data_IF_827579719278
#
_entry.id   IF_827579719278
#
_cell.length_a   1.000
_cell.length_b   1.000
_cell.length_c   1.000
_cell.angle_alpha   90.00
_cell.angle_beta   90.00
_cell.angle_gamma   90.00
#
_symmetry.space_group_name_H-M   'P 1'
#
loop_
_entity.id
_entity.type
_entity.pdbx_description
1 polymer ?
#
# COMPACT_ATOMS: atom_id res chain seq x y z
N UNK A 1 -6.44 -28.54 66.80
CA UNK A 1 -6.49 -29.44 65.43
C UNK A 1 -7.39 -30.57 65.61
N UNK A 2 -8.89 -31.02 65.14
CA UNK A 2 -9.50 -31.98 64.89
C UNK A 2 -8.84 -33.40 64.98
N UNK A 3 -8.73 -34.50 65.69
CA UNK A 3 -8.25 -36.01 65.17
C UNK A 3 -9.31 -36.37 64.15
N UNK A 4 -8.77 -36.44 63.10
CA UNK A 4 -9.76 -36.90 62.39
C UNK A 4 -10.18 -38.27 62.35
N UNK A 5 -10.51 -39.06 62.70
CA UNK A 5 -10.75 -40.52 62.94
C UNK A 5 -11.19 -40.91 61.91
N UNK A 6 -10.99 -41.91 61.23
CA UNK A 6 -10.84 -42.56 59.53
C UNK A 6 -12.25 -42.84 59.30
N UNK A 7 -13.27 -42.26 59.75
CA UNK A 7 -14.39 -42.55 59.42
C UNK A 7 -15.01 -41.07 59.25
N UNK A 8 -15.98 -41.16 57.43
CA UNK A 8 -15.98 -40.05 56.97
C UNK A 8 -17.27 -39.74 57.38
N UNK A 9 -17.24 -38.81 58.22
CA UNK A 9 -17.76 -37.87 58.81
C UNK A 9 -17.80 -36.28 57.92
N UNK A 10 -18.49 -35.65 57.42
CA UNK A 10 -18.90 -34.52 56.19
C UNK A 10 -18.17 -33.26 57.81
N UNK A 11 -17.16 -32.36 57.59
CA UNK A 11 -16.91 -30.90 57.69
C UNK A 11 -17.73 -30.02 58.05
N UNK A 12 -18.82 -30.47 58.95
CA UNK A 12 -19.72 -29.27 59.13
C UNK A 12 -19.94 -28.75 60.08
N UNK A 13 -20.12 -27.62 60.85
CA UNK A 13 -19.93 -27.21 62.01
C UNK A 13 -20.91 -27.96 63.38
N UNK A 14 -20.41 -28.48 64.09
CA UNK A 14 -21.17 -29.10 65.06
C UNK A 14 -20.80 -30.53 65.18
N UNK A 15 -19.26 -31.02 64.26
CA UNK A 15 -19.39 -32.40 63.24
C UNK A 15 -17.78 -32.60 63.84
N UNK A 16 -17.08 -31.45 64.83
CA UNK A 16 -16.01 -31.43 65.05
C UNK A 16 -15.19 -31.49 66.23
N UNK A 17 -14.75 -32.59 66.83
CA UNK A 17 -13.81 -32.88 68.03
C UNK A 17 -12.90 -32.34 69.01
N UNK A 18 -13.01 -31.66 68.95
CA UNK A 18 -11.66 -31.09 70.25
C UNK A 18 -11.05 -32.14 71.35
N UNK A 19 -10.13 -32.34 70.85
CA UNK A 19 -9.30 -32.87 72.03
C UNK A 19 -8.99 -32.45 73.41
N UNK A 20 -9.01 -32.22 74.54
CA UNK A 20 -8.52 -31.63 75.79
C UNK A 20 -7.47 -32.17 76.53
N UNK A 21 -6.90 -33.43 76.04
CA UNK A 21 -6.08 -33.78 76.71
C UNK A 21 -4.60 -33.58 75.86
N UNK A 22 -4.75 -32.91 74.82
CA UNK A 22 -4.08 -32.61 73.81
C UNK A 22 -2.99 -31.17 74.56
N UNK A 23 -1.65 -31.39 75.27
CA UNK A 23 -0.75 -30.33 75.85
C UNK A 23 0.87 -29.69 74.79
N UNK A 24 0.52 -30.58 73.81
CA UNK A 24 1.73 -30.06 72.86
C UNK A 24 0.84 -28.98 72.16
N UNK A 25 1.26 -28.05 71.23
CA UNK A 25 0.64 -27.29 70.45
C UNK A 25 1.97 -26.37 69.70
N UNK A 26 3.20 -26.79 69.94
CA UNK A 26 4.35 -26.11 68.96
C UNK A 26 4.05 -26.50 67.30
N UNK A 27 3.87 -25.37 66.41
CA UNK A 27 4.16 -25.74 64.73
C UNK A 27 5.86 -25.61 64.32
N UNK A 28 5.39 -26.93 63.52
CA UNK A 28 6.74 -26.72 62.41
C UNK A 28 7.17 -25.88 62.34
N UNK A 29 8.29 -25.09 61.92
CA UNK A 29 8.86 -23.95 61.19
C UNK A 29 8.64 -24.69 59.82
N UNK A 30 8.11 -23.98 58.85
CA UNK A 30 7.82 -24.34 57.41
C UNK A 30 8.17 -23.12 56.23
N UNK A 31 8.51 -22.14 57.25
CA UNK A 31 9.05 -20.84 56.40
C UNK A 31 10.33 -20.47 57.02
N UNK A 32 11.92 -20.18 56.38
CA UNK A 32 12.94 -19.56 56.73
C UNK A 32 12.96 -18.67 55.67
N UNK A 33 13.73 -17.75 56.61
CA UNK A 33 14.69 -16.73 54.94
C UNK A 33 16.01 -17.24 54.81
N UNK A 34 16.72 -17.25 54.10
CA UNK A 34 18.23 -17.06 54.04
C UNK A 34 18.17 -15.84 52.53
N UNK A 35 19.21 -15.17 53.39
CA UNK A 35 20.05 -14.05 52.26
C UNK A 35 18.38 -13.54 51.56
N UNK A 36 17.02 -12.83 52.00
CA UNK A 36 16.28 -12.21 51.80
C UNK A 36 15.17 -12.97 50.45
N UNK A 37 15.77 -14.23 50.46
CA UNK A 37 14.89 -15.17 49.88
C UNK A 37 14.12 -15.80 50.84
N UNK A 38 12.77 -16.42 50.84
CA UNK A 38 11.89 -17.37 51.55
C UNK A 38 12.20 -18.25 51.04
N UNK A 39 12.40 -19.80 51.91
CA UNK A 39 12.38 -20.73 51.69
C UNK A 39 11.25 -21.84 51.85
N UNK A 40 10.23 -22.40 51.37
CA UNK A 40 9.47 -23.16 52.11
C UNK A 40 10.02 -24.12 52.45
N UNK A 41 9.57 -25.15 53.69
CA UNK A 41 10.43 -26.36 53.90
C UNK A 41 8.54 -27.30 54.35
N UNK A 42 8.66 -28.42 53.92
CA UNK A 42 7.91 -29.27 53.95
C UNK A 42 7.91 -29.64 55.11
N UNK A 43 6.84 -29.77 56.64
CA UNK A 43 6.62 -30.47 57.76
C UNK A 43 6.90 -31.58 57.43
N UNK A 44 7.36 -32.24 58.29
CA UNK A 44 7.53 -33.75 58.39
C UNK A 44 6.46 -34.31 59.40
N UNK A 45 6.13 -33.59 60.81
CA UNK A 45 5.02 -33.58 61.71
C UNK A 45 3.56 -32.09 61.57
N UNK A 46 2.83 -32.93 62.07
CA UNK A 46 1.95 -31.55 62.29
C UNK A 46 2.22 -31.17 63.54
N UNK A 47 1.23 -29.73 64.21
CA UNK A 47 0.79 -28.95 65.09
C UNK A 47 1.35 -30.17 66.56
N UNK A 48 2.36 -29.78 67.38
CA UNK A 48 2.31 -30.63 68.57
C UNK A 48 2.64 -32.11 67.85
N UNK A 49 3.95 -32.26 67.46
CA UNK A 49 4.25 -33.83 67.01
C UNK A 49 3.02 -34.51 66.54
N UNK A 50 2.07 -34.00 66.13
CA UNK A 50 0.59 -34.97 65.41
C UNK A 50 1.16 -36.03 64.17
N UNK A 51 0.89 -37.15 63.55
CA UNK A 51 1.28 -37.76 63.14
C UNK A 51 0.80 -36.93 61.22
N UNK A 52 1.14 -36.32 60.02
CA UNK A 52 0.49 -36.01 59.17
C UNK A 52 -0.77 -37.13 58.13
N UNK A 53 -1.71 -36.67 58.35
CA UNK A 53 -2.95 -37.73 57.26
C UNK A 53 -2.40 -37.95 56.09
N UNK A 54 -1.48 -37.07 55.69
CA UNK A 54 -0.61 -37.70 54.39
C UNK A 54 0.45 -38.47 54.59
N UNK A 55 0.34 -39.83 54.84
CA UNK A 55 1.45 -40.75 55.18
C UNK A 55 2.04 -40.25 53.51
N UNK A 56 3.48 -40.17 53.46
CA UNK A 56 4.65 -40.31 52.38
C UNK A 56 4.33 -41.76 52.27
N UNK A 57 3.51 -41.70 50.76
CA UNK A 57 4.10 -43.23 50.50
C UNK A 57 5.49 -43.62 50.06
N UNK A 58 5.80 -44.85 50.78
CA UNK A 58 7.10 -45.35 50.88
C UNK A 58 7.67 -45.33 49.05
N UNK A 59 8.82 -45.72 48.84
CA UNK A 59 9.05 -45.55 47.46
C UNK A 59 8.76 -47.33 47.08
N UNK A 60 8.97 -48.30 47.94
CA UNK A 60 7.78 -49.17 48.02
C UNK A 60 6.52 -49.21 47.54
N UNK A 61 5.66 -48.89 48.81
CA UNK A 61 4.57 -48.81 48.37
C UNK A 61 4.50 -47.79 47.27
N UNK A 62 4.59 -46.84 46.48
CA UNK A 62 4.66 -46.54 45.14
C UNK A 62 4.66 -47.38 43.84
N UNK A 63 6.19 -48.36 44.24
CA UNK A 63 5.67 -49.27 43.38
C UNK A 63 4.70 -50.31 43.52
N UNK A 64 4.38 -50.80 44.42
CA UNK A 64 3.60 -51.69 44.36
C UNK A 64 2.10 -51.53 43.74
N UNK A 65 1.55 -50.22 44.19
CA UNK A 65 0.65 -49.07 43.68
C UNK A 65 0.46 -49.15 41.89
N UNK A 66 2.04 -49.16 41.79
CA UNK A 66 2.27 -49.47 40.07
C UNK A 66 2.41 -50.32 39.69
N UNK A 67 2.08 -51.70 40.11
CA UNK A 67 2.19 -53.13 39.90
C UNK A 67 0.84 -53.32 40.10
N UNK A 68 0.00 -52.37 40.64
CA UNK A 68 -1.44 -53.15 41.08
C UNK A 68 -2.35 -52.64 39.67
N UNK A 69 -2.12 -52.11 38.40
CA UNK A 69 -3.25 -51.43 37.62
C UNK A 69 -3.34 -53.27 37.29
N UNK A 70 -4.50 -53.76 37.28
CA UNK A 70 -5.18 -54.79 36.82
C UNK A 70 -4.61 -55.00 35.06
N UNK A 71 -4.07 -56.40 35.16
CA UNK A 71 -3.50 -56.79 33.63
C UNK A 71 -4.22 -56.84 33.39
N UNK A 72 -4.69 -55.79 32.08
CA UNK A 72 -5.91 -56.15 31.08
C UNK A 72 -5.91 -57.27 30.14
N UNK A 73 -7.13 -58.21 29.95
CA UNK A 73 -7.05 -59.39 29.72
C UNK A 73 -6.61 -58.92 27.70
N UNK A 74 -6.25 -58.15 27.58
CA UNK A 74 -6.30 -57.32 26.23
C UNK A 74 -5.07 -56.59 26.31
N UNK A 75 -3.97 -56.65 25.66
CA UNK A 75 -3.28 -56.61 25.31
C UNK A 75 -2.49 -55.69 26.12
N UNK A 76 -0.96 -55.25 25.89
CA UNK A 76 -0.03 -54.41 26.81
C UNK A 76 -0.18 -53.18 26.48
N UNK A 77 -0.64 -52.69 27.34
CA UNK A 77 -0.90 -51.20 27.16
C UNK A 77 0.21 -50.04 26.79
N UNK A 78 0.71 -50.51 25.72
CA UNK A 78 2.02 -49.33 24.79
C UNK A 78 1.61 -47.82 25.64
N UNK A 79 2.25 -47.46 26.92
CA UNK A 79 2.42 -46.20 27.22
C UNK A 79 2.82 -45.43 26.20
N UNK A 80 2.35 -44.61 24.58
CA UNK A 80 3.18 -43.85 24.29
C UNK A 80 3.87 -42.79 25.00
N UNK A 81 5.30 -42.70 24.63
CA UNK A 81 5.49 -41.48 25.49
C UNK A 81 4.81 -40.33 24.98
N UNK A 82 4.57 -39.79 25.93
CA UNK A 82 3.94 -37.95 26.48
C UNK A 82 4.89 -37.20 25.44
N UNK A 83 4.36 -36.81 24.38
CA UNK A 83 4.61 -36.14 22.91
C UNK A 83 5.19 -34.81 23.88
N UNK A 84 6.33 -34.55 23.93
CA UNK A 84 6.78 -32.91 23.98
C UNK A 84 6.18 -31.82 23.83
N UNK A 85 5.35 -31.62 24.39
CA UNK A 85 4.76 -30.42 24.11
C UNK A 85 5.60 -28.92 23.71
N UNK A 86 5.72 -29.14 22.79
CA UNK A 86 6.49 -27.70 22.09
C UNK A 86 5.82 -26.34 22.28
N UNK A 87 5.94 -25.64 23.35
CA UNK A 87 5.20 -24.00 22.79
C UNK A 87 5.18 -23.72 22.22
N UNK A 88 4.07 -23.14 21.63
CA UNK A 88 3.46 -22.24 20.75
C UNK A 88 4.60 -21.08 19.74
N UNK A 89 5.21 -20.65 21.20
CA UNK A 89 6.24 -19.51 20.99
C UNK A 89 7.61 -20.16 20.27
N UNK A 90 7.65 -20.90 20.73
CA UNK A 90 8.56 -21.90 20.25
C UNK A 90 8.43 -22.66 19.08
N UNK A 91 7.75 -23.35 18.70
CA UNK A 91 7.52 -23.92 17.45
C UNK A 91 7.02 -23.16 16.27
N UNK A 92 6.50 -21.50 16.84
CA UNK A 92 6.45 -20.20 16.03
C UNK A 92 7.13 -19.55 15.80
N UNK A 93 8.44 -19.41 16.03
CA UNK A 93 9.01 -18.24 16.64
C UNK A 93 10.28 -18.14 15.07
N UNK A 94 9.91 -16.65 14.70
CA UNK A 94 9.89 -15.90 13.53
C UNK A 94 9.14 -16.48 12.00
N UNK A 95 8.21 -17.33 12.58
CA UNK A 95 6.90 -17.26 11.46
C UNK A 95 5.78 -16.54 11.48
N UNK A 96 6.25 -15.65 10.11
CA UNK A 96 5.35 -14.72 10.16
C UNK A 96 4.56 -14.65 8.82
N UNK A 97 2.95 -14.38 8.93
CA UNK A 97 1.96 -14.56 7.74
C UNK A 97 2.02 -13.10 7.49
N UNK A 98 2.37 -13.01 5.96
CA UNK A 98 2.03 -11.51 5.06
C UNK A 98 1.29 -11.54 4.17
N UNK A 99 0.06 -10.59 3.77
CA UNK A 99 -0.84 -10.25 3.29
C UNK A 99 -0.55 -8.89 2.58
N UNK A 100 -0.98 -8.54 1.41
CA UNK A 100 -1.37 -7.66 0.97
C UNK A 100 -2.90 -6.95 0.39
N UNK A 101 -3.33 -5.84 0.69
CA UNK A 101 -4.70 -5.47 0.32
C UNK A 101 -4.37 -4.10 0.25
N UNK A 102 -6.03 -3.15 0.60
CA UNK A 102 -5.73 -2.13 0.32
C UNK A 102 -6.83 -1.64 0.95
N UNK A 103 -7.16 -0.37 1.77
CA UNK A 103 -8.29 0.28 2.08
C UNK A 103 -9.01 1.65 1.57
N UNK A 104 -9.70 1.67 1.35
CA UNK A 104 -10.48 2.97 0.63
C UNK A 104 -10.58 4.18 1.67
N UNK A 105 -10.07 5.12 1.49
CA UNK A 105 -10.23 6.15 2.39
C UNK A 105 -10.96 7.45 1.49
N UNK A 106 -12.46 7.18 2.48
CA UNK A 106 -13.57 9.06 1.48
C UNK A 106 -12.16 10.36 1.30
N UNK A 107 -12.73 10.65 0.61
CA UNK A 107 -12.26 12.41 0.39
C UNK A 107 -13.01 13.11 0.42
N UNK A 108 -13.42 13.65 1.54
CA UNK A 108 -14.68 14.80 1.58
C UNK A 108 -13.69 16.59 1.00
N UNK A 109 -14.96 17.11 0.01
CA UNK A 109 -14.53 18.68 -0.39
C UNK A 109 -13.00 18.85 -1.37
N UNK A 110 -13.03 17.64 -1.92
CA UNK A 110 -12.11 17.48 -3.16
C UNK A 110 -12.58 17.84 -4.75
N UNK A 111 -12.77 18.48 -5.22
CA UNK A 111 -13.30 18.77 -7.11
C UNK A 111 -12.96 17.70 -7.77
N UNK A 112 -11.71 16.95 -7.52
CA UNK A 112 -10.84 16.28 -8.00
C UNK A 112 -11.39 14.52 -7.57
N UNK A 113 -11.26 14.31 -6.71
CA UNK A 113 -11.52 12.49 -6.01
C UNK A 113 -12.79 13.03 -4.96
N UNK A 114 -13.25 11.69 -4.80
CA UNK A 114 -14.05 11.25 -3.74
C UNK A 114 -13.68 10.36 -3.23
N UNK A 115 -12.56 9.19 -3.22
CA UNK A 115 -12.19 8.76 -2.41
C UNK A 115 -10.55 7.95 -3.03
N UNK A 116 -9.44 7.81 -2.18
CA UNK A 116 -8.46 7.61 -2.35
C UNK A 116 -8.40 5.86 -2.10
N UNK A 117 -7.36 4.97 -3.20
CA UNK A 117 -6.88 3.83 -2.33
C UNK A 117 -5.85 3.68 -1.90
N UNK A 118 -5.38 3.73 -1.10
CA UNK A 118 -4.34 2.94 0.19
C UNK A 118 -4.06 1.82 0.27
N UNK A 119 -2.87 1.32 -0.37
CA UNK A 119 -2.36 -0.42 -0.27
C UNK A 119 -1.79 -0.20 1.29
N UNK A 120 -1.93 -1.73 1.69
CA UNK A 120 -1.34 -1.96 2.85
C UNK A 120 -0.72 -3.33 3.08
N UNK A 121 0.28 -3.52 3.70
CA UNK A 121 0.48 -4.79 4.12
C UNK A 121 0.22 -5.37 5.72
N UNK A 122 -0.32 -6.45 5.76
CA UNK A 122 -0.50 -7.06 6.78
C UNK A 122 0.31 -8.47 7.18
N UNK A 123 0.91 -7.86 8.55
CA UNK A 123 1.43 -9.28 9.02
C UNK A 123 0.77 -9.80 10.26
N UNK A 124 0.62 -11.17 10.25
CA UNK A 124 0.31 -11.69 11.38
C UNK A 124 1.52 -12.75 11.80
N UNK A 125 1.43 -12.40 13.01
CA UNK A 125 2.63 -13.31 13.86
C UNK A 125 1.84 -14.49 14.86
N UNK A 126 2.36 -15.56 13.89
CA UNK A 126 2.06 -16.92 14.18
C UNK A 126 2.20 -17.42 16.18
N UNK A 127 3.64 -16.69 16.43
CA UNK A 127 3.84 -17.13 17.52
C UNK A 127 2.81 -16.66 18.77
N UNK A 128 2.51 -15.39 18.71
CA UNK A 128 0.96 -14.70 19.93
C UNK A 128 0.11 -14.01 19.23
N UNK A 129 -0.34 -14.86 17.99
CA UNK A 129 -1.61 -14.39 17.94
C UNK A 129 -1.86 -12.86 16.71
N UNK A 130 -0.75 -12.09 17.00
CA UNK A 130 -1.13 -10.57 17.37
C UNK A 130 -0.89 -10.04 15.65
N UNK A 131 -1.12 -8.94 15.45
CA UNK A 131 -1.10 -8.97 13.82
C UNK A 131 -0.60 -7.21 14.08
N UNK A 132 0.13 -6.61 12.99
CA UNK A 132 0.05 -5.23 12.58
C UNK A 132 0.03 -5.07 11.06
N UNK A 133 -0.56 -3.91 11.20
CA UNK A 133 -1.05 -3.11 9.56
C UNK A 133 0.10 -1.58 9.53
N UNK A 134 1.01 -2.03 7.84
CA UNK A 134 1.46 -1.22 7.84
C UNK A 134 1.22 -0.65 5.97
N UNK A 135 1.24 0.49 6.04
CA UNK A 135 1.03 1.71 4.93
C UNK A 135 2.24 1.40 4.55
N UNK A 136 3.15 0.72 2.97
CA UNK A 136 4.56 0.83 1.97
C UNK A 136 4.42 2.63 1.96
N UNK A 137 5.49 3.13 2.18
CA UNK A 137 6.01 4.63 2.16
C UNK A 137 6.31 4.79 0.43
N UNK A 138 5.37 6.01 -0.19
CA UNK A 138 5.79 6.25 -1.38
C UNK A 138 5.73 7.34 -1.34
N UNK A 139 6.97 7.61 -2.50
CA UNK A 139 7.58 8.97 -2.72
C UNK A 139 6.64 10.42 -3.07
N UNK A 140 6.73 11.32 -2.68
CA UNK A 140 5.93 12.15 -3.07
C UNK A 140 4.46 12.12 -2.58
N UNK A 141 4.42 11.11 -1.95
CA UNK A 141 2.74 11.38 -1.40
C UNK A 141 2.11 11.82 -0.68
N UNK A 142 2.28 13.00 0.24
CA UNK A 142 2.31 13.96 1.22
C UNK A 142 0.83 13.65 2.25
N UNK A 143 1.46 12.55 2.69
CA UNK A 143 1.00 12.02 4.03
C UNK A 143 1.17 11.04 4.44
N UNK A 144 1.34 11.45 6.24
CA UNK A 144 1.78 10.34 7.08
C UNK A 144 1.88 9.20 6.57
N UNK A 145 2.43 8.05 6.19
CA UNK A 145 2.71 7.05 5.77
C UNK A 145 3.29 5.83 7.10
N UNK A 146 3.36 4.33 6.61
CA UNK A 146 4.33 3.75 7.68
C UNK A 146 3.29 2.86 8.40
N UNK A 147 3.39 2.64 9.72
CA UNK A 147 2.97 1.65 11.14
C UNK A 147 1.20 2.21 10.87
N UNK A 148 0.19 1.90 10.27
CA UNK A 148 -1.05 2.19 10.35
C UNK A 148 -1.47 1.54 11.94
N UNK A 149 -1.44 0.07 12.20
CA UNK A 149 -1.31 -0.39 13.44
C UNK A 149 -0.48 -1.05 13.84
N UNK A 150 -0.17 -0.62 14.97
CA UNK A 150 1.01 -1.44 15.83
C UNK A 150 0.78 -2.79 16.31
N UNK A 151 1.93 -3.84 16.59
CA UNK A 151 1.89 -5.23 16.54
C UNK A 151 0.46 -5.20 18.20
N UNK A 152 -0.38 -5.98 18.36
CA UNK A 152 -1.31 -6.25 18.78
C UNK A 152 -2.02 -7.62 18.21
N UNK A 153 -2.87 -7.88 19.78
CA UNK A 153 -3.87 -8.91 18.67
C UNK A 153 -5.07 -8.08 18.33
N UNK A 154 -5.58 -8.15 17.37
CA UNK A 154 -6.80 -7.84 16.86
C UNK A 154 -8.16 -7.85 17.63
N UNK A 155 -9.01 -7.05 17.97
CA UNK A 155 -10.41 -7.44 18.02
C UNK A 155 -11.34 -7.64 17.06
N UNK A 156 -11.71 -9.11 16.86
CA UNK A 156 -12.84 -9.04 15.59
C UNK A 156 -13.84 -8.85 16.36
N UNK A 157 -14.57 -8.51 17.16
CA UNK A 157 -15.98 -8.06 17.56
C UNK A 157 -15.83 -7.76 18.78
N UNK A 158 -16.85 -7.19 19.72
CA UNK A 158 -17.33 -5.95 20.91
C UNK A 158 -16.77 -7.67 22.01
N UNK A 159 -17.30 -8.53 21.52
CA UNK A 159 -17.29 -9.61 23.09
C UNK A 159 -15.55 -10.02 23.24
N UNK A 160 -14.72 -9.39 22.33
CA UNK A 160 -13.26 -9.58 23.10
C UNK A 160 -13.05 -10.66 22.28
N UNK A 161 -13.33 -11.44 20.95
CA UNK A 161 -12.73 -12.41 20.41
C UNK A 161 -11.58 -11.55 19.33
N UNK A 162 -10.50 -12.49 19.18
CA UNK A 162 -9.86 -12.04 18.08
C UNK A 162 -9.59 -12.52 17.02
N UNK A 163 -8.84 -11.62 16.22
CA UNK A 163 -8.46 -12.39 14.53
C UNK A 163 -7.70 -13.53 14.43
N UNK A 164 -8.33 -14.63 14.28
CA UNK A 164 -6.83 -15.64 13.86
C UNK A 164 -6.55 -15.98 12.33
N UNK A 165 -5.61 -16.57 12.57
CA UNK A 165 -4.46 -16.72 10.86
C UNK A 165 -6.06 -17.59 10.15
N UNK A 166 -7.20 -18.43 10.66
CA UNK A 166 -8.23 -19.05 9.99
C UNK A 166 -9.61 -17.91 9.48
N UNK A 167 -9.08 -16.77 9.74
CA UNK A 167 -10.87 -15.95 9.75
C UNK A 167 -9.67 -14.95 8.39
N UNK A 168 -8.31 -15.63 8.09
CA UNK A 168 -7.93 -14.63 6.47
C UNK A 168 -7.81 -15.37 5.20
N UNK A 169 -8.54 -14.82 4.49
CA UNK A 169 -8.51 -15.47 2.90
C UNK A 169 -7.98 -14.12 2.30
N UNK A 170 -7.77 -14.66 1.22
CA UNK A 170 -7.46 -13.99 -0.25
C UNK A 170 -9.23 -13.43 -0.60
N UNK A 171 -9.03 -12.23 -1.26
CA UNK A 171 -10.76 -12.26 -1.12
C UNK A 171 -11.63 -11.55 -0.05
N UNK A 172 -10.91 -11.50 1.20
CA UNK A 172 -12.15 -10.93 2.58
C UNK A 172 -11.40 -9.29 2.62
N UNK A 173 -12.73 -9.31 3.08
CA UNK A 173 -12.91 -7.52 3.66
C UNK A 173 -12.44 -8.04 5.69
N UNK A 174 -11.51 -7.81 6.02
CA UNK A 174 -10.97 -7.52 7.05
C UNK A 174 -11.68 -5.99 8.29
N UNK A 175 -12.31 -6.41 8.90
CA UNK A 175 -12.77 -4.92 9.55
C UNK A 175 -12.11 -5.15 10.61
N UNK A 176 -10.93 -3.67 10.78
CA UNK A 176 -10.47 -3.84 12.15
C UNK A 176 -9.89 -1.89 12.69
N UNK A 177 -10.91 -1.51 13.57
CA UNK A 177 -11.17 -0.14 14.34
C UNK A 177 -11.83 0.88 13.23
N UNK A 178 -12.76 0.23 12.58
CA UNK A 178 -14.03 1.08 11.54
C UNK A 178 -13.32 1.35 10.09
N UNK A 179 -11.98 0.46 10.04
CA UNK A 179 -11.62 0.36 8.61
C UNK A 179 -11.85 -0.56 7.87
N UNK A 180 -12.14 -0.86 6.80
CA UNK A 180 -12.36 -2.16 6.03
C UNK A 180 -11.03 -2.13 4.95
N UNK A 181 -10.25 -3.20 5.49
CA UNK A 181 -9.01 -3.92 4.84
C UNK A 181 -9.93 -5.01 4.06
N UNK A 182 -9.52 -4.49 2.35
CA UNK A 182 -9.42 -5.62 1.65
C UNK A 182 -8.38 -6.10 1.40
N UNK A 183 -8.58 -7.84 1.31
CA UNK A 183 -7.07 -9.00 1.30
C UNK A 183 -7.36 -8.70 -0.18
N UNK A 184 -6.06 -8.23 -1.11
CA UNK A 184 -5.95 -8.80 -2.58
C UNK A 184 -5.26 -10.23 -2.70
N UNK A 185 -3.92 -10.30 -2.70
CA UNK A 185 -2.86 -11.47 -2.66
C UNK A 185 -1.99 -11.93 -0.92
N UNK A 186 -1.25 -12.61 -0.97
CA UNK A 186 -0.70 -13.08 -0.18
C UNK A 186 1.20 -13.20 -0.70
N UNK A 187 2.04 -13.65 0.02
CA UNK A 187 3.10 -14.26 0.29
C UNK A 187 3.24 -15.29 -0.32
N UNK A 188 4.37 -16.29 -0.63
CA UNK A 188 4.68 -17.42 -1.33
C UNK A 188 4.58 -17.99 0.08
N UNK A 189 5.77 -18.02 1.06
CA UNK A 189 5.16 -18.45 2.28
C UNK A 189 4.02 -18.57 3.16
N UNK A 190 3.02 -17.56 3.12
CA UNK A 190 1.64 -17.90 3.45
C UNK A 190 0.90 -18.94 2.79
N UNK A 191 0.97 -18.63 1.48
CA UNK A 191 0.29 -19.47 0.88
C UNK A 191 0.69 -21.05 0.98
N UNK A 192 1.77 -21.26 1.20
CA UNK A 192 2.15 -22.84 1.55
C UNK A 192 2.12 -22.77 2.88
N UNK A 193 2.22 -22.23 3.76
CA UNK A 193 1.73 -22.17 5.39
C UNK A 193 -0.33 -22.70 5.23
N UNK A 194 -0.71 -21.92 4.59
CA UNK A 194 -1.94 -22.12 4.20
C UNK A 194 -2.68 -23.34 4.11
N UNK A 195 -1.79 -23.50 3.02
CA UNK A 195 -2.40 -24.88 2.05
C UNK A 195 -1.51 -26.05 2.97
N UNK A 196 -0.54 -26.18 3.66
CA UNK A 196 -0.09 -26.79 4.37
C UNK A 196 -1.25 -27.33 5.99
N UNK A 197 -1.91 -26.45 6.06
CA UNK A 197 -2.51 -26.33 7.37
C UNK A 197 -4.34 -26.85 6.72
N UNK A 198 -4.09 -26.99 5.53
CA UNK A 198 -5.28 -26.97 4.64
C UNK A 198 -6.48 -26.68 4.70
N UNK A 199 -6.10 -25.00 4.40
CA UNK A 199 -6.78 -23.85 4.09
C UNK A 199 -6.49 -23.57 2.59
N UNK A 200 -8.00 -23.53 1.72
CA UNK A 200 -7.30 -23.01 0.14
C UNK A 200 -7.61 -21.85 0.47
N UNK A 201 -6.86 -20.92 -0.23
CA UNK A 201 -6.84 -19.98 -0.36
C UNK A 201 -7.39 -19.78 -2.07
N UNK A 202 -8.51 -18.32 -2.19
CA UNK A 202 -8.71 -17.85 -3.07
C UNK A 202 -8.02 -17.53 -3.90
N UNK A 203 -8.18 -17.24 -5.33
CA UNK A 203 -7.51 -16.56 -6.50
C UNK A 203 -7.07 -15.03 -6.46
N UNK A 204 -6.27 -14.83 -6.35
CA UNK A 204 -5.27 -13.17 -6.26
C UNK A 204 -6.38 -12.28 -7.09
N UNK A 205 -6.64 -10.99 -6.28
CA UNK A 205 -7.43 -10.26 -6.73
C UNK A 205 -6.85 -8.92 -7.01
N UNK A 206 -6.96 -8.50 -8.73
CA UNK A 206 -5.98 -7.15 -8.56
C UNK A 206 -6.24 -6.05 -8.05
N UNK A 207 -5.41 -5.16 -7.21
CA UNK A 207 -6.04 -3.99 -6.69
C UNK A 207 -6.54 -2.35 -7.61
N UNK A 208 -7.37 -2.01 -7.13
CA UNK A 208 -7.95 -1.15 -8.04
C UNK A 208 -6.95 0.05 -7.95
N UNK A 209 -7.22 0.84 -8.97
CA UNK A 209 -6.32 1.83 -9.71
C UNK A 209 -6.73 3.03 -8.90
N UNK A 210 -6.09 3.99 -8.20
CA UNK A 210 -6.11 4.74 -7.64
C UNK A 210 -6.36 5.96 -8.25
N UNK A 211 -7.96 6.76 -8.91
CA UNK A 211 -8.17 7.68 -9.20
C UNK A 211 -6.97 8.95 -8.99
N UNK A 212 -6.65 8.92 -8.02
CA UNK A 212 -5.75 10.15 -8.08
C UNK A 212 -4.22 9.97 -8.76
N UNK A 213 -3.66 8.95 -8.35
CA UNK A 213 -2.68 8.33 -9.00
C UNK A 213 -2.72 8.28 -10.89
N UNK A 214 -4.24 7.68 -11.06
CA UNK A 214 -4.02 7.72 -12.37
C UNK A 214 -3.72 9.24 -13.30
N UNK A 215 -4.80 10.54 -12.56
CA UNK A 215 -4.71 11.77 -12.85
C UNK A 215 -3.16 12.19 -13.10
N UNK A 216 -2.30 11.74 -11.86
CA UNK A 216 -1.00 12.10 -12.07
C UNK A 216 -0.04 12.03 -12.30
N UNK A 217 0.00 10.49 -13.18
CA UNK A 217 0.57 9.85 -14.25
C UNK A 217 0.16 10.34 -15.48
N UNK A 218 -0.85 10.79 -15.91
CA UNK A 218 -0.76 11.65 -17.43
C UNK A 218 -0.27 12.72 -17.75
N UNK A 219 0.19 12.49 -18.46
CA UNK A 219 1.70 13.37 -18.91
C UNK A 219 0.78 14.62 -19.21
N UNK A 220 1.48 15.38 -18.47
CA UNK A 220 1.05 17.28 -18.99
C UNK A 220 1.35 17.60 -20.72
N UNK A 221 0.12 17.78 -20.86
CA UNK A 221 0.34 18.14 -22.48
C UNK A 221 1.53 18.99 -23.10
N UNK A 222 2.62 17.72 -23.52
CA UNK A 222 3.79 18.38 -24.36
C UNK A 222 3.15 19.19 -25.20
N UNK A 223 3.44 20.20 -25.46
CA UNK A 223 3.11 21.30 -26.82
C UNK A 223 4.77 20.93 -27.39
N UNK A 224 5.04 19.90 -28.36
CA UNK A 224 6.22 19.99 -28.94
C UNK A 224 6.20 21.19 -29.87
N UNK A 225 6.78 21.56 -29.94
CA UNK A 225 6.40 23.02 -30.73
C UNK A 225 7.44 22.35 -32.27
N UNK A 226 6.58 21.87 -33.17
CA UNK A 226 7.54 21.84 -34.27
C UNK A 226 8.78 22.54 -34.79
N UNK A 227 9.83 21.90 -35.05
CA UNK A 227 11.19 22.46 -34.93
C UNK A 227 11.08 22.80 -36.63
N UNK A 228 10.39 23.94 -36.77
CA UNK A 228 9.89 24.45 -38.05
C UNK A 228 11.17 25.16 -38.15
N UNK A 229 12.40 24.54 -39.41
CA UNK A 229 13.05 25.39 -39.91
C UNK A 229 14.22 25.94 -39.25
N UNK A 230 15.24 26.07 -38.83
CA UNK A 230 15.88 27.14 -37.86
C UNK A 230 16.17 28.70 -38.97
N UNK A 231 15.52 29.31 -38.45
CA UNK A 231 15.45 30.47 -39.06
C UNK A 231 16.69 31.28 -38.36
N UNK A 232 17.03 31.12 -37.44
CA UNK A 232 18.77 31.91 -37.27
C UNK A 232 19.48 31.39 -38.29
N UNK A 233 19.56 29.83 -38.59
CA UNK A 233 20.63 29.25 -39.58
C UNK A 233 20.41 29.78 -40.82
N UNK A 234 19.33 30.28 -41.05
CA UNK A 234 19.10 30.89 -42.73
C UNK A 234 19.46 32.48 -42.44
N UNK A 235 18.81 33.07 -41.15
CA UNK A 235 19.58 34.28 -41.07
C UNK A 235 21.30 34.21 -41.22
N UNK A 236 21.82 33.25 -40.47
CA UNK A 236 23.02 33.65 -39.86
C UNK A 236 24.31 33.30 -41.83
N UNK A 237 23.42 32.38 -42.33
CA UNK A 237 23.97 31.91 -43.52
C UNK A 237 23.96 32.61 -44.79
N UNK A 238 22.51 33.25 -45.11
CA UNK A 238 21.84 33.98 -46.03
C UNK A 238 22.02 35.40 -46.01
N UNK A 239 22.05 36.03 -44.39
CA UNK A 239 22.09 37.65 -44.78
C UNK A 239 23.46 38.00 -45.39
N UNK A 240 22.63 39.32 -46.30
CA UNK A 240 23.66 39.98 -47.51
C UNK A 240 23.53 38.97 -48.63
N UNK A 241 22.91 38.38 -48.86
CA UNK A 241 22.80 37.28 -50.35
C UNK A 241 21.75 37.56 -50.99
N UNK A 242 21.30 38.94 -51.37
CA UNK A 242 20.36 39.34 -52.46
C UNK A 242 20.78 38.71 -53.91
N UNK A 243 19.72 38.18 -54.94
CA UNK A 243 19.48 38.18 -56.10
C UNK A 243 19.05 38.98 -56.69
N UNK A 244 19.75 39.41 -57.55
CA UNK A 244 19.14 40.68 -58.45
C UNK A 244 18.64 40.27 -59.88
N UNK A 245 17.74 40.46 -60.60
CA UNK A 245 16.88 40.26 -61.92
C UNK A 245 16.55 41.98 -62.48
N UNK A 246 17.34 42.01 -63.98
CA UNK A 246 16.36 43.03 -64.37
C UNK A 246 14.96 42.21 -65.29
N UNK A 247 14.38 42.85 -65.12
CA UNK A 247 13.06 42.49 -65.43
C UNK A 247 12.50 43.74 -66.37
N UNK A 248 11.48 43.65 -67.80
CA UNK A 248 10.57 44.59 -67.86
C UNK A 248 9.30 44.60 -67.85
N UNK A 249 8.32 45.29 -67.15
CA UNK A 249 6.96 45.46 -66.52
C UNK A 249 6.44 45.88 -68.43
N UNK A 250 5.61 45.13 -68.82
CA UNK A 250 5.07 45.81 -69.81
C UNK A 250 3.42 45.62 -69.51
N UNK A 251 3.03 47.44 -69.73
CA UNK A 251 1.93 47.31 -69.63
C UNK A 251 0.79 48.16 -71.09
N UNK A 252 1.71 48.00 -72.09
CA UNK A 252 1.24 48.57 -73.14
C UNK A 252 -0.07 48.31 -73.67
N UNK A 253 -0.49 46.62 -73.49
CA UNK A 253 -2.07 47.10 -73.77
C UNK A 253 -3.09 47.43 -73.03
N UNK A 254 -2.54 48.53 -72.43
CA UNK A 254 -3.60 49.30 -71.56
C UNK A 254 -3.63 51.07 -72.62
N UNK A 255 -4.83 51.80 -72.23
CA UNK A 255 -4.73 52.78 -72.76
C UNK A 255 -3.65 53.89 -73.23
N UNK A 256 -2.55 53.96 -71.88
CA UNK A 256 -1.78 54.31 -71.59
C UNK A 256 -1.12 54.01 -70.93
N UNK A 257 -0.61 52.92 -71.42
CA UNK A 257 0.33 52.05 -71.00
C UNK A 257 2.25 52.24 -71.92
N UNK A 258 3.19 51.98 -70.83
CA UNK A 258 4.66 52.20 -71.17
C UNK A 258 4.85 50.96 -70.44
N UNK A 259 6.11 50.03 -71.14
CA UNK A 259 7.16 49.26 -70.45
C UNK A 259 8.32 49.81 -69.95
N UNK A 260 8.24 49.71 -68.68
CA UNK A 260 8.84 49.91 -67.95
C UNK A 260 10.03 49.24 -67.40
N UNK A 261 11.50 49.40 -67.52
CA UNK A 261 12.79 49.04 -66.94
C UNK A 261 12.25 48.93 -65.34
N UNK A 262 12.63 47.58 -64.75
CA UNK A 262 12.23 46.90 -63.26
C UNK A 262 13.41 46.23 -62.63
N UNK A 263 13.86 46.58 -61.50
CA UNK A 263 15.08 44.91 -60.57
C UNK A 263 14.29 44.82 -60.06
N UNK A 264 14.15 43.38 -59.64
CA UNK A 264 13.83 42.76 -58.87
C UNK A 264 14.91 42.23 -57.86
N UNK A 265 14.38 42.50 -56.35
CA UNK A 265 15.62 41.95 -55.88
C UNK A 265 14.98 40.59 -54.62
N UNK A 266 15.48 39.63 -54.89
CA UNK A 266 14.90 38.64 -53.95
C UNK A 266 15.82 38.58 -52.84
N UNK A 267 15.19 37.98 -51.75
CA UNK A 267 16.38 38.57 -50.51
C UNK A 267 16.24 37.17 -49.76
N UNK A 268 17.45 36.32 -49.80
CA UNK A 268 17.53 34.77 -49.50
C UNK A 268 17.37 34.51 -47.71
N UNK A 269 17.48 35.96 -47.08
CA UNK A 269 17.39 35.66 -45.61
C UNK A 269 15.71 35.35 -44.87
N UNK A 270 15.05 35.89 -45.90
CA UNK A 270 13.50 35.69 -45.63
C UNK A 270 12.41 35.45 -46.46
N UNK A 271 13.12 35.36 -47.30
CA UNK A 271 12.41 34.58 -49.14
C UNK A 271 11.21 35.72 -49.37
N UNK A 272 11.53 37.26 -49.33
CA UNK A 272 10.74 38.52 -49.08
C UNK A 272 11.51 38.88 -51.37
N UNK A 273 10.84 39.67 -51.50
CA UNK A 273 10.89 40.14 -52.49
C UNK A 273 10.41 41.82 -52.69
N UNK A 274 11.54 42.38 -53.29
CA UNK A 274 11.33 43.97 -53.53
C UNK A 274 11.64 44.52 -54.65
N UNK A 275 10.52 45.19 -55.51
CA UNK A 275 10.78 45.56 -56.68
C UNK A 275 11.15 47.50 -56.97
N UNK A 276 11.80 47.60 -57.25
CA UNK A 276 12.14 49.42 -58.38
C UNK A 276 12.08 49.32 -59.67
N UNK A 277 11.64 50.75 -59.71
CA UNK A 277 11.72 51.14 -61.07
C UNK A 277 12.55 51.09 -60.98
N UNK A 278 13.55 51.31 -62.23
CA UNK A 278 14.79 51.99 -62.63
C UNK A 278 14.24 53.54 -63.49
N UNK A 279 14.61 54.15 -62.82
CA UNK A 279 14.75 55.70 -63.16
C UNK A 279 15.87 56.53 -64.46
N UNK A 280 14.86 56.66 -65.45
CA UNK A 280 15.58 57.32 -66.60
C UNK A 280 15.84 58.82 -66.18
N UNK A 281 17.01 59.87 -66.53
CA UNK A 281 16.83 61.12 -66.35
C UNK A 281 15.87 61.77 -68.08
N UNK A 282 15.25 62.79 -66.91
CA UNK A 282 14.10 63.46 -68.13
C UNK A 282 13.27 62.50 -68.49
N UNK A 283 12.57 61.45 -67.56
CA UNK A 283 11.66 60.40 -67.86
C UNK A 283 9.76 61.34 -67.43
N UNK A 284 9.95 62.60 -66.95
CA UNK A 284 8.82 63.41 -66.36
C UNK A 284 7.57 62.01 -65.01
N UNK A 285 8.60 61.60 -64.53
CA UNK A 285 7.84 60.85 -63.43
C UNK A 285 8.30 61.48 -62.19
N UNK A 286 7.89 61.29 -61.13
CA UNK A 286 7.91 61.56 -59.75
C UNK A 286 9.07 60.21 -59.33
N UNK A 287 10.37 60.63 -58.90
CA UNK A 287 11.46 59.70 -58.45
C UNK A 287 10.89 58.85 -57.04
N UNK A 288 9.83 57.76 -57.75
CA UNK A 288 9.78 57.35 -56.63
C UNK A 288 9.97 55.53 -56.37
N UNK A 289 11.08 55.16 -56.35
CA UNK A 289 12.03 54.15 -57.06
C UNK A 289 11.36 53.30 -56.64
N UNK A 290 10.19 52.94 -55.75
CA UNK A 290 10.07 51.74 -54.58
C UNK A 290 8.49 51.18 -55.53
N UNK A 291 8.46 50.03 -56.67
CA UNK A 291 6.96 49.52 -56.94
C UNK A 291 6.47 49.04 -55.82
N UNK A 292 7.30 47.91 -55.69
CA UNK A 292 6.86 46.89 -54.77
C UNK A 292 7.71 46.80 -53.18
N UNK A 293 7.38 47.37 -52.08
CA UNK A 293 8.53 46.76 -50.90
C UNK A 293 8.62 45.49 -50.84
N UNK A 294 9.62 45.39 -49.71
CA UNK A 294 9.99 44.42 -49.63
C UNK A 294 8.81 43.50 -48.79
N UNK A 295 8.71 42.57 -49.14
CA UNK A 295 7.33 41.15 -48.85
C UNK A 295 7.31 39.91 -49.66
N UNK A 296 6.91 38.68 -48.74
CA UNK A 296 6.85 37.76 -49.66
C UNK A 296 5.69 37.44 -50.36
N UNK A 297 5.94 37.34 -51.71
CA UNK A 297 5.17 37.10 -52.62
C UNK A 297 4.03 36.24 -52.79
N UNK A 298 3.20 35.75 -52.91
CA UNK A 298 2.16 34.69 -52.71
C UNK A 298 2.95 33.87 -54.40
N UNK A 299 3.19 32.50 -54.30
CA UNK A 299 3.10 32.13 -55.97
C UNK A 299 1.97 31.70 -56.41
N UNK A 300 0.79 31.52 -55.50
CA UNK A 300 -0.40 31.09 -56.25
C UNK A 300 -1.51 32.41 -55.83
N UNK A 301 -2.72 33.05 -56.00
CA UNK A 301 -3.56 34.00 -55.04
C UNK A 301 -4.48 32.81 -55.40
N UNK A 302 -4.76 32.76 -54.52
CA UNK A 302 -5.99 31.80 -53.68
C UNK A 302 -7.19 32.22 -54.45
N UNK A 303 -8.24 31.84 -54.40
CA UNK A 303 -9.50 32.47 -55.17
C UNK A 303 -10.49 32.53 -53.76
N UNK A 304 -10.64 33.88 -53.27
CA UNK A 304 -11.54 34.37 -52.44
C UNK A 304 -12.32 33.42 -51.77
N UNK A 305 -12.46 32.91 -50.85
CA UNK A 305 -13.53 31.86 -50.26
C UNK A 305 -14.64 32.23 -50.43
N UNK A 306 -15.78 32.30 -51.06
CA UNK A 306 -16.88 31.97 -51.32
C UNK A 306 -17.53 31.85 -49.82
N UNK A 307 -17.88 32.86 -48.59
CA UNK A 307 -18.93 32.29 -47.55
C UNK A 307 -19.95 32.00 -48.08
N UNK A 308 -20.79 30.98 -48.07
CA UNK A 308 -21.58 30.42 -48.50
C UNK A 308 -22.69 31.20 -46.92
N UNK A 309 -23.74 32.49 -47.73
CA UNK A 309 -24.72 32.33 -47.11
C UNK A 309 -25.43 31.90 -47.61
N UNK A 310 -25.93 30.53 -46.87
CA UNK A 310 -26.85 29.42 -46.66
C UNK A 310 -28.24 30.11 -45.73
N UNK A 311 -28.78 31.00 -46.93
CA UNK A 311 -30.70 31.76 -46.65
C UNK A 311 -31.31 31.06 -45.43
N UNK A 312 -32.00 31.19 -44.73
CA UNK A 312 -32.94 30.63 -43.73
C UNK A 312 -34.02 31.24 -44.59
N UNK A 313 -34.64 30.34 -45.15
CA UNK A 313 -36.24 30.04 -45.48
C UNK A 313 -36.48 28.83 -45.73
N UNK A 314 -37.32 27.99 -45.46
CA UNK A 314 -38.81 28.64 -45.07
C UNK A 314 -39.77 27.85 -44.10
N UNK A 315 -40.43 28.52 -43.44
CA UNK A 315 -41.72 28.92 -43.14
C UNK A 315 -42.75 28.21 -44.16
N UNK A 316 -43.98 27.32 -44.37
CA UNK A 316 -44.86 27.20 -44.45
C UNK A 316 -45.58 26.17 -43.51
#
# INVERSE_FOLDING_TARGET
>A
MSINTGHGLPFLPGNTFRDVTKSAHHRPQTLSYKNGYALPHRPKVGIGQAPLLSSELTQSEINQFSSQTSALTYGTAHYSPALDVIPAHVAYDKKVLRFYGYFQQEVLHSPQEGYRVRPVVLYYYLEDDSMCIIEPVVENSGIPQGKLIKRQRLPKNDRGDHYHWKDLNVGMDLVVYGTVYRVTHCDSYTQDFMESEGLVLNDPEPTPVDPYIQRRTQAGRSYITPSVFDRLHQFLTMDRKVLRFFALWDHTDSLYGEARPVTIQYYLVDDSVEIREVHEPNSGRDPFPVLLRRQRLPKNIKPACSKSLSYFSYWH
#
